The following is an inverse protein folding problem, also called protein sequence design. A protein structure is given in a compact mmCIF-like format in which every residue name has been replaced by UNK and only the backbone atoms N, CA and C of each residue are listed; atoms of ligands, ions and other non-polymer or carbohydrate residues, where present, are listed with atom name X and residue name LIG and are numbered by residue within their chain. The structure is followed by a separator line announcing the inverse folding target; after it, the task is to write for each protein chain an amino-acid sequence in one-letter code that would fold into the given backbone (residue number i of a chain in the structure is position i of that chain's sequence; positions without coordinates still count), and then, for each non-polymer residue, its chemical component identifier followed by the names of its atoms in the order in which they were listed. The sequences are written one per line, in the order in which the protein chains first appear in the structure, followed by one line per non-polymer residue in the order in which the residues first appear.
data_IF_357810337446
#
_entry.id   IF_357810337446
#
_cell.length_a   1.000
_cell.length_b   1.000
_cell.length_c   1.000
_cell.angle_alpha   90.00
_cell.angle_beta   90.00
_cell.angle_gamma   90.00
#
_symmetry.space_group_name_H-M   'P 1'
#
loop_
_entity.id
_entity.type
_entity.pdbx_description
1 polymer ?
#
# COMPACT_ATOMS: atom_id res chain seq x y z
N UNK A 1 -19.35 -19.92 -3.48
CA UNK A 1 -18.54 -18.89 -3.77
C UNK A 1 -19.26 -17.43 -3.33
N UNK A 2 -20.30 -16.71 -2.95
CA UNK A 2 -20.30 -15.37 -3.06
C UNK A 2 -20.41 -15.28 -1.03
N UNK A 3 -20.43 -16.41 -0.51
CA UNK A 3 -19.99 -16.29 0.96
C UNK A 3 -18.72 -16.13 1.62
N UNK A 4 -17.35 -16.84 0.13
CA UNK A 4 -15.94 -16.45 0.66
C UNK A 4 -15.33 -15.13 -0.41
N UNK A 5 -16.47 -14.22 -0.79
CA UNK A 5 -16.25 -13.53 -1.70
C UNK A 5 -16.54 -12.49 -0.63
N UNK A 6 -17.55 -12.75 -0.04
CA UNK A 6 -18.04 -11.66 1.05
C UNK A 6 -16.77 -11.56 2.55
N UNK A 7 -16.63 -12.80 2.89
CA UNK A 7 -15.42 -12.72 3.56
C UNK A 7 -14.27 -11.92 3.43
N UNK A 8 -13.83 -12.14 1.65
CA UNK A 8 -12.74 -11.92 0.97
C UNK A 8 -12.20 -10.22 1.33
N UNK A 9 -13.73 -9.56 1.24
CA UNK A 9 -14.51 -8.16 1.22
C UNK A 9 -13.97 -8.01 2.76
N UNK A 10 -15.27 -8.00 3.60
CA UNK A 10 -15.26 -7.55 4.48
C UNK A 10 -13.95 -7.91 5.70
N UNK A 11 -13.44 -9.04 5.91
CA UNK A 11 -12.39 -9.25 6.75
C UNK A 11 -11.47 -8.07 6.66
N UNK A 12 -10.70 -7.51 5.35
CA UNK A 12 -9.55 -6.15 5.35
C UNK A 12 -10.55 -5.25 6.08
N UNK A 13 -11.75 -4.83 5.79
CA UNK A 13 -12.31 -4.40 5.64
C UNK A 13 -12.11 -3.49 7.72
N UNK A 14 -12.82 -4.66 8.08
CA UNK A 14 -12.97 -5.05 9.47
C UNK A 14 -11.46 -5.05 10.26
N UNK A 15 -10.22 -5.35 9.53
CA UNK A 15 -9.18 -5.51 10.55
C UNK A 15 -8.50 -3.84 10.36
N UNK A 16 -8.69 -3.28 9.40
CA UNK A 16 -8.01 -2.20 9.27
C UNK A 16 -8.85 -0.88 9.65
N UNK A 17 -10.39 -0.48 10.04
CA UNK A 17 -11.62 0.39 10.75
C UNK A 17 -11.55 -0.54 11.72
N UNK A 18 -11.48 -1.35 12.27
CA UNK A 18 -12.03 -2.00 13.54
C UNK A 18 -11.26 -2.24 14.46
N UNK A 19 -9.79 -2.90 13.80
CA UNK A 19 -9.37 -4.27 14.72
C UNK A 19 -7.68 -2.95 15.05
N UNK A 20 -7.07 -2.54 14.32
CA UNK A 20 -6.05 -1.96 13.56
C UNK A 20 -6.13 -0.53 15.04
N UNK A 21 -6.84 0.16 14.95
CA UNK A 21 -7.25 1.11 15.64
C UNK A 21 -7.42 0.68 17.13
N UNK A 22 -7.38 0.33 17.54
CA UNK A 22 -7.61 -0.53 19.01
C UNK A 22 -6.41 -1.41 19.99
N UNK A 23 -5.36 -1.84 18.37
CA UNK A 23 -3.84 -2.22 18.92
C UNK A 23 -3.28 -1.32 19.40
N UNK A 24 -2.14 -1.71 20.59
CA UNK A 24 -1.33 -0.55 20.75
C UNK A 24 -0.72 0.18 19.99
N UNK A 25 -0.31 1.90 19.95
CA UNK A 25 0.27 2.73 19.03
C UNK A 25 1.93 2.08 18.62
N UNK A 26 2.55 1.35 19.27
CA UNK A 26 3.84 0.41 18.73
C UNK A 26 3.85 0.11 17.21
N UNK A 27 4.70 0.41 16.42
CA UNK A 27 5.04 0.54 15.33
C UNK A 27 5.64 -0.72 15.00
N UNK A 28 6.52 -1.71 15.74
CA UNK A 28 6.94 -2.81 15.25
C UNK A 28 5.86 -3.88 15.76
N UNK A 29 5.22 -3.93 16.90
CA UNK A 29 4.08 -4.66 17.02
C UNK A 29 3.05 -4.41 16.15
N UNK A 30 2.82 -3.73 15.89
CA UNK A 30 2.00 -3.21 14.66
C UNK A 30 1.87 -3.65 13.49
N UNK A 31 3.14 -3.87 12.90
CA UNK A 31 3.98 -4.51 11.49
C UNK A 31 3.94 -5.54 11.80
N UNK A 32 4.63 -6.34 12.93
CA UNK A 32 4.51 -7.78 12.89
C UNK A 32 3.10 -8.32 13.19
N UNK A 33 1.99 -7.75 13.48
CA UNK A 33 0.68 -7.83 13.91
C UNK A 33 -0.34 -7.67 12.18
N UNK A 34 0.02 -6.76 11.68
CA UNK A 34 -0.20 -7.03 9.97
C UNK A 34 0.01 -7.78 9.30
N UNK A 35 1.19 -7.66 9.02
CA UNK A 35 2.25 -8.98 8.36
C UNK A 35 1.78 -9.97 8.66
N UNK A 36 0.89 -10.64 10.04
CA UNK A 36 0.78 -11.92 10.26
C UNK A 36 -0.54 -12.44 9.92
N UNK A 37 -1.77 -11.18 9.70
CA UNK A 37 -2.92 -11.37 9.95
C UNK A 37 -2.77 -10.88 8.29
N UNK A 38 -2.17 -10.89 7.44
CA UNK A 38 -2.24 -10.75 5.80
C UNK A 38 -1.86 -12.09 5.50
N UNK A 39 -0.58 -12.82 6.00
CA UNK A 39 -0.06 -14.03 5.79
C UNK A 39 -1.56 -15.25 6.22
N UNK A 40 -2.17 -14.74 7.43
CA UNK A 40 -3.23 -15.82 7.84
C UNK A 40 -4.42 -15.47 6.73
N UNK A 41 -4.69 -14.23 6.12
CA UNK A 41 -5.56 -14.33 5.32
C UNK A 41 -5.50 -15.04 3.87
N UNK A 42 -4.38 -14.35 3.50
CA UNK A 42 -3.48 -14.75 2.31
C UNK A 42 -3.41 -16.63 2.19
N UNK A 43 -3.49 -17.12 3.54
CA UNK A 43 -3.27 -18.57 3.53
C UNK A 43 -4.98 -19.46 3.32
N UNK A 44 -5.90 -18.59 4.05
CA UNK A 44 -7.01 -19.09 4.01
C UNK A 44 -7.68 -18.51 2.88
N UNK A 45 -7.16 -17.82 2.21
CA UNK A 45 -7.76 -17.80 1.32
C UNK A 45 -7.38 -18.34 -0.51
N UNK A 46 -6.06 -18.33 0.11
CA UNK A 46 -4.92 -19.56 -1.38
C UNK A 46 -4.57 -18.05 -2.35
N UNK A 47 -3.51 -17.54 -1.64
CA UNK A 47 -2.83 -15.90 -2.60
C UNK A 47 -2.21 -17.28 -3.54
N UNK A 48 -1.68 -16.30 -4.65
CA UNK A 48 -1.09 -16.53 -6.17
C UNK A 48 -0.19 -15.07 -5.73
N UNK A 49 1.12 -15.09 -4.91
CA UNK A 49 1.69 -13.35 -5.35
C UNK A 49 2.86 -13.64 -6.59
N UNK A 50 3.60 -14.94 -6.91
CA UNK A 50 4.29 -14.98 -7.65
C UNK A 50 5.48 -14.08 -7.78
N UNK A 51 5.73 -14.17 -6.50
CA UNK A 51 7.02 -12.67 -5.83
C UNK A 51 8.44 -13.28 -6.73
N UNK A 52 8.67 -13.91 -7.14
CA UNK A 52 10.10 -14.48 -8.33
C UNK A 52 9.97 -13.82 -9.36
N UNK A 53 8.17 -13.39 -10.07
CA UNK A 53 8.24 -12.94 -11.43
C UNK A 53 9.71 -11.53 -12.05
N UNK A 54 9.91 -12.19 -12.79
CA UNK A 54 11.06 -11.80 -13.84
C UNK A 54 9.99 -10.56 -14.93
N UNK A 55 9.09 -10.24 -15.10
CA UNK A 55 8.53 -9.39 -15.52
C UNK A 55 7.69 -8.35 -14.46
N UNK A 56 7.60 -9.20 -13.64
CA UNK A 56 7.07 -8.48 -12.25
C UNK A 56 8.51 -7.50 -11.84
N UNK A 57 9.49 -8.28 -12.02
CA UNK A 57 10.93 -7.30 -11.09
C UNK A 57 11.13 -6.02 -12.64
N UNK A 58 10.91 -6.15 -13.97
CA UNK A 58 11.42 -5.71 -14.79
C UNK A 58 10.40 -4.47 -14.13
N UNK A 59 8.67 -4.49 -14.89
CA UNK A 59 7.49 -3.02 -14.71
C UNK A 59 7.69 -2.97 -13.25
N UNK A 60 8.20 -3.58 -12.05
CA UNK A 60 8.23 -2.77 -10.73
C UNK A 60 9.70 -2.07 -10.71
N UNK A 61 10.16 -2.36 -10.71
CA UNK A 61 11.64 -0.94 -11.82
C UNK A 61 11.20 -0.43 -11.94
N UNK A 62 10.99 -0.52 -13.23
CA UNK A 62 10.70 0.39 -13.97
C UNK A 62 9.82 1.52 -13.51
N UNK A 63 8.57 1.64 -13.22
CA UNK A 63 7.78 2.27 -12.00
C UNK A 63 8.30 2.80 -10.85
N UNK A 64 9.01 2.12 -9.91
CA UNK A 64 9.64 2.70 -8.91
C UNK A 64 10.63 3.56 -9.53
N UNK A 65 11.60 3.50 -10.51
CA UNK A 65 12.28 4.53 -11.42
C UNK A 65 12.00 5.67 -11.69
N UNK A 66 10.52 5.93 -12.17
CA UNK A 66 9.55 6.67 -12.50
C UNK A 66 8.94 7.39 -11.24
N UNK A 67 8.73 7.03 -10.23
CA UNK A 67 8.35 7.53 -9.02
C UNK A 67 9.93 8.25 -8.06
N UNK A 68 10.91 7.49 -7.82
CA UNK A 68 12.57 8.24 -7.95
C UNK A 68 12.53 9.47 -8.40
N UNK A 69 12.27 9.33 -9.95
CA UNK A 69 12.55 10.72 -10.85
C UNK A 69 11.54 11.87 -10.39
N UNK A 70 10.14 11.46 -10.35
CA UNK A 70 9.48 12.70 -10.20
C UNK A 70 9.47 12.96 -8.34
N UNK A 71 10.02 12.53 -7.33
CA UNK A 71 10.48 12.65 -5.94
C UNK A 71 11.97 13.52 -6.32
N UNK A 72 12.83 13.35 -7.21
CA UNK A 72 13.75 13.84 -7.36
C UNK A 72 13.62 15.12 -7.97
N UNK A 73 12.73 15.74 -8.92
CA UNK A 73 12.54 16.67 -9.29
C UNK A 73 11.53 17.60 -8.29
N UNK A 74 10.71 16.82 -7.45
CA UNK A 74 9.99 17.87 -6.59
C UNK A 74 10.89 18.00 -5.94
N UNK A 75 12.07 17.51 -5.42
CA UNK A 75 12.75 18.12 -4.33
C UNK A 75 13.82 19.40 -4.92
N UNK A 76 13.84 19.28 -6.26
CA UNK A 76 15.34 19.76 -7.29
C UNK A 76 13.96 21.57 -7.24
N UNK A 77 12.50 21.92 -6.98
CA UNK A 77 12.01 23.18 -6.94
C UNK A 77 11.44 23.41 -5.99
N UNK A 78 12.57 24.51 -5.75
CA UNK A 78 11.95 25.01 -4.02
C UNK A 78 10.86 25.08 -3.49
N UNK A 79 9.62 25.58 -4.69
CA UNK A 79 8.65 26.05 -3.72
C UNK A 79 7.96 24.43 -3.10
N UNK A 80 7.94 23.41 -4.04
CA UNK A 80 7.27 22.31 -3.98
C UNK A 80 8.37 21.30 -2.62
N UNK A 81 9.70 21.49 -2.34
CA UNK A 81 10.70 21.41 -1.68
C UNK A 81 10.64 21.75 0.01
N UNK A 82 10.03 23.42 -0.20
CA UNK A 82 9.41 23.98 0.82
C UNK A 82 7.84 23.12 1.72
N UNK A 83 7.20 22.49 0.53
CA UNK A 83 5.87 21.91 1.08
C UNK A 83 5.94 20.72 1.46
N UNK A 84 7.21 19.86 0.86
CA UNK A 84 7.69 18.72 1.58
C UNK A 84 8.06 18.65 2.74
N UNK A 85 9.19 19.64 3.20
CA UNK A 85 9.83 20.26 4.83
C UNK A 85 8.72 20.06 5.58
N UNK A 86 7.53 20.71 5.58
CA UNK A 86 6.28 21.63 6.17
C UNK A 86 5.58 20.16 6.89
N UNK A 87 6.05 19.15 5.70
CA UNK A 87 5.00 17.45 6.16
C UNK A 87 5.21 17.13 7.95
N UNK A 88 4.49 16.98 7.95
CA UNK A 88 4.62 16.12 9.69
C UNK A 88 5.36 14.35 9.56
N UNK A 89 6.06 14.62 10.61
CA UNK A 89 7.07 13.19 10.55
C UNK A 89 5.84 12.01 11.31
N UNK A 90 5.20 11.31 10.08
CA UNK A 90 4.13 10.20 10.49
C UNK A 90 5.13 9.06 11.42
N UNK A 91 6.32 8.93 11.84
CA UNK A 91 6.49 7.68 12.19
C UNK A 91 7.62 8.34 13.18
N UNK A 92 7.60 9.76 14.45
CA UNK A 92 8.50 9.39 15.21
C UNK A 92 9.28 8.56 15.78
N UNK A 93 8.16 7.56 16.14
CA UNK A 93 8.94 6.68 17.21
C UNK A 93 10.19 5.80 16.74
N UNK A 94 10.34 5.90 15.39
CA UNK A 94 11.67 5.09 14.72
C UNK A 94 12.59 5.93 13.75
N UNK A 95 13.28 5.48 13.61
CA UNK A 95 14.10 6.17 12.44
C UNK A 95 14.00 6.02 10.78
N UNK A 96 13.99 7.09 10.11
CA UNK A 96 13.33 6.67 8.50
C UNK A 96 13.93 5.45 8.03
N UNK A 97 15.28 4.80 8.29
CA UNK A 97 16.32 3.98 8.03
C UNK A 97 15.02 2.99 8.17
N UNK A 98 14.81 2.90 10.11
CA UNK A 98 14.10 1.16 10.06
C UNK A 98 12.57 1.76 9.80
N UNK A 99 12.00 2.78 9.03
CA UNK A 99 10.72 2.88 8.76
C UNK A 99 10.68 2.91 7.23
N UNK A 100 11.69 2.68 6.86
CA UNK A 100 11.71 3.18 5.09
C UNK A 100 12.17 1.45 4.91
N UNK A 101 12.61 0.67 6.10
CA UNK A 101 13.66 -0.53 5.66
C UNK A 101 12.93 -1.70 5.97
N UNK A 102 12.38 -1.21 7.13
CA UNK A 102 11.19 -2.73 8.15
C UNK A 102 10.06 -2.74 7.72
N UNK A 103 9.24 -1.56 8.16
CA UNK A 103 7.98 -1.08 8.78
C UNK A 103 7.07 -0.70 7.23
N UNK A 104 7.43 -0.14 6.48
CA UNK A 104 7.12 0.54 4.90
C UNK A 104 6.99 -1.18 3.91
N UNK A 105 8.22 -1.88 3.89
CA UNK A 105 7.85 -2.93 3.53
C UNK A 105 7.10 -4.41 3.49
N UNK A 106 7.07 -4.38 5.81
CA UNK A 106 6.53 -5.36 6.01
C UNK A 106 5.21 -4.92 6.57
N UNK A 107 4.95 -4.32 6.95
CA UNK A 107 4.01 -3.63 7.50
C UNK A 107 2.91 -3.20 6.83
N UNK A 108 3.31 -2.23 5.65
CA UNK A 108 2.38 -1.57 4.58
C UNK A 108 2.23 -2.53 3.07
N UNK A 109 3.88 -2.50 2.74
CA UNK A 109 3.48 -3.34 1.07
C UNK A 109 3.23 -4.56 1.13
N UNK A 110 4.22 -5.57 1.80
CA UNK A 110 4.15 -6.55 2.09
C UNK A 110 2.27 -7.12 2.50
N UNK A 111 1.89 -6.68 3.51
CA UNK A 111 0.62 -6.54 3.79
C UNK A 111 -0.50 -6.44 2.92
N UNK A 112 -0.33 -5.32 2.45
CA UNK A 112 -1.57 -5.19 1.21
C UNK A 112 -1.54 -6.04 0.22
N UNK A 113 -0.53 -5.72 -0.53
CA UNK A 113 0.09 -6.32 -1.74
C UNK A 113 -0.31 -8.04 -1.88
N UNK A 114 -0.12 -8.65 -0.73
CA UNK A 114 -0.77 -9.68 -0.48
C UNK A 114 -2.04 -9.67 -0.01
N UNK A 115 -2.43 -9.03 0.62
CA UNK A 115 -4.27 -8.91 0.57
C UNK A 115 -4.97 -8.59 -0.51
N UNK A 116 -4.51 -7.55 -1.39
CA UNK A 116 -5.19 -6.92 -2.45
C UNK A 116 -4.87 -7.57 -3.23
N UNK A 117 -3.88 -7.58 -3.86
CA UNK A 117 -3.46 -8.24 -5.31
C UNK A 117 -2.92 -9.79 -5.71
N UNK A 118 -2.65 -10.20 -4.40
CA UNK A 118 -2.54 -11.71 -5.12
C UNK A 118 -3.46 -12.83 -4.14
N UNK A 119 -4.38 -12.02 -3.32
CA UNK A 119 -5.90 -12.81 -2.54
C UNK A 119 -6.95 -12.53 -3.41
N UNK A 120 -7.10 -11.52 -2.96
CA UNK A 120 -8.78 -10.42 -3.37
C UNK A 120 -9.17 -10.28 -4.05
N UNK A 121 -8.18 -9.50 -5.26
CA UNK A 121 -8.23 -9.57 -6.87
C UNK A 121 -8.17 -10.86 -7.45
N UNK A 122 -7.49 -11.58 -7.54
CA UNK A 122 -7.69 -13.18 -7.98
C UNK A 122 -8.51 -13.82 -8.08
N UNK A 123 -9.34 -13.54 -6.72
CA UNK A 123 -10.63 -14.15 -6.00
C UNK A 123 -11.75 -13.39 -6.77
N UNK A 124 -11.74 -11.98 -6.89
CA UNK A 124 -13.45 -10.96 -7.70
C UNK A 124 -12.83 -11.46 -9.26
N UNK A 125 -11.78 -11.14 -9.63
CA UNK A 125 -11.36 -12.04 -10.79
C UNK A 125 -11.89 -13.47 -11.66
N UNK A 126 -12.18 -14.11 -10.66
CA UNK A 126 -12.64 -15.39 -10.54
C UNK A 126 -14.39 -15.63 -10.71
N UNK A 127 -14.72 -14.60 -9.94
CA UNK A 127 -16.63 -14.47 -9.79
C UNK A 127 -17.32 -13.86 -10.50
N UNK A 128 -16.51 -11.97 -11.00
CA UNK A 128 -17.12 -11.58 -11.16
C UNK A 128 -16.45 -11.11 -12.88
N UNK A 129 -15.67 -11.63 -12.90
CA UNK A 129 -14.64 -10.84 -14.13
C UNK A 129 -13.64 -9.30 -13.83
N UNK A 130 -12.89 -9.20 -14.70
CA UNK A 130 -11.54 -8.32 -14.69
C UNK A 130 -12.34 -6.85 -14.39
N UNK A 131 -13.28 -6.15 -15.28
CA UNK A 131 -13.88 -5.01 -14.87
C UNK A 131 -14.24 -4.80 -13.55
N UNK A 132 -15.45 -5.87 -12.95
CA UNK A 132 -15.85 -5.51 -12.05
C UNK A 132 -15.29 -5.66 -10.54
N UNK A 133 -14.08 -6.75 -11.32
CA UNK A 133 -13.02 -6.52 -9.65
C UNK A 133 -12.32 -5.77 -9.48
N UNK A 134 -11.44 -5.02 -10.81
CA UNK A 134 -11.22 -3.77 -10.42
C UNK A 134 -11.90 -2.60 -9.64
N UNK A 135 -13.02 -2.42 -10.22
CA UNK A 135 -13.81 -1.58 -9.30
C UNK A 135 -14.09 -2.27 -7.72
N UNK A 136 -14.55 -2.86 -7.65
CA UNK A 136 -14.69 -3.70 -6.29
C UNK A 136 -13.51 -3.65 -5.02
N UNK A 137 -12.28 -4.23 -6.19
CA UNK A 137 -10.91 -4.15 -5.55
C UNK A 137 -10.35 -2.75 -4.86
N UNK A 138 -10.83 -1.83 -5.94
CA UNK A 138 -10.04 -0.72 -6.04
C UNK A 138 -10.93 -0.20 -4.86
N UNK A 139 -11.83 -0.43 -5.29
CA UNK A 139 -12.82 0.37 -3.72
C UNK A 139 -12.62 -0.28 -2.30
N UNK A 140 -12.63 -1.72 -2.22
CA UNK A 140 -12.38 -2.00 -0.72
C UNK A 140 -10.89 -1.68 -0.55
N UNK A 141 -10.13 -1.29 -1.69
CA UNK A 141 -8.29 -0.51 -1.11
C UNK A 141 -8.74 0.72 -0.80
N UNK A 142 -9.59 1.72 -1.32
CA UNK A 142 -9.52 2.69 -0.92
C UNK A 142 -10.57 2.77 0.48
N UNK A 143 -11.77 2.10 0.98
CA UNK A 143 -12.17 2.06 2.14
C UNK A 143 -11.31 1.48 3.00
N UNK A 144 -9.86 0.37 2.90
CA UNK A 144 -9.42 0.29 4.02
C UNK A 144 -8.49 0.87 4.62
N UNK A 145 -8.73 2.61 4.43
CA UNK A 145 -7.68 3.72 4.77
C UNK A 145 -8.38 4.73 5.23
N UNK A 146 -9.54 4.32 5.38
CA UNK A 146 -10.76 5.16 6.31
C UNK A 146 -10.20 5.47 7.47
N UNK A 147 -9.87 4.24 8.86
CA UNK A 147 -9.27 4.66 9.89
C UNK A 147 -8.14 5.28 9.98
N UNK A 148 -6.51 4.89 8.98
CA UNK A 148 -5.84 5.67 8.74
C UNK A 148 -5.85 6.85 8.56
N UNK A 149 -6.53 7.17 7.41
CA UNK A 149 -6.49 8.77 7.11
C UNK A 149 -7.36 9.65 8.32
N UNK A 150 -8.30 8.76 9.48
CA UNK A 150 -8.76 9.85 10.27
C UNK A 150 -7.83 10.04 11.69
N UNK A 151 -7.10 9.12 11.95
CA UNK A 151 -5.66 8.73 12.73
C UNK A 151 -4.35 9.87 12.06
N UNK A 152 -4.50 10.54 11.04
CA UNK A 152 -3.38 11.31 10.54
C UNK A 152 -4.57 12.98 10.32
N UNK A 153 -5.50 12.94 10.52
CA UNK A 153 -6.23 14.09 9.91
C UNK A 153 -6.44 14.56 8.51
N UNK A 154 -6.03 13.42 7.81
CA UNK A 154 -6.19 13.24 6.45
C UNK A 154 -7.20 13.53 6.30
N UNK A 155 -8.15 14.60 5.08
CA UNK A 155 -9.79 14.50 4.07
C UNK A 155 -9.80 12.69 3.83
N UNK A 156 -10.86 12.14 4.73
CA UNK A 156 -11.06 10.59 4.83
C UNK A 156 -11.52 10.78 3.00
N UNK A 157 -12.49 11.71 2.52
CA UNK A 157 -12.62 11.62 1.27
C UNK A 157 -11.74 11.53 -0.04
N UNK A 158 -10.98 12.55 0.12
CA UNK A 158 -9.92 12.69 -0.71
C UNK A 158 -9.13 11.45 -0.34
N UNK A 159 -8.39 10.79 0.88
CA UNK A 159 -7.80 9.81 1.17
C UNK A 159 -8.44 7.86 0.46
N UNK A 160 -9.74 7.97 0.45
CA UNK A 160 -9.94 7.15 -0.10
C UNK A 160 -9.85 7.11 -1.60
N UNK A 161 -10.52 7.89 -1.85
CA UNK A 161 -10.71 8.51 -3.50
C UNK A 161 -8.99 8.07 -4.18
N UNK A 162 -7.94 8.70 -3.24
CA UNK A 162 -6.82 8.45 -3.75
C UNK A 162 -6.08 7.11 -4.02
N UNK A 163 -6.32 6.59 -2.54
CA UNK A 163 -6.09 5.32 -2.22
C UNK A 163 -6.97 4.20 -3.37
N UNK A 164 -8.09 4.43 -4.03
CA UNK A 164 -8.90 3.51 -4.87
C UNK A 164 -8.27 3.76 -5.68
N UNK A 165 -7.96 5.22 -6.77
CA UNK A 165 -6.95 5.25 -7.66
C UNK A 165 -5.91 4.54 -8.09
N UNK A 166 -4.92 4.85 -6.85
CA UNK A 166 -3.63 3.35 -7.00
C UNK A 166 -3.93 2.28 -6.65
N UNK A 167 -5.20 1.87 -6.02
CA UNK A 167 -5.92 0.67 -5.92
C UNK A 167 -5.60 -0.22 -7.29
N UNK A 168 -6.66 0.74 -8.35
CA UNK A 168 -6.60 -0.12 -10.03
C UNK A 168 -5.61 0.17 -10.51
N UNK A 169 -4.92 1.29 -10.28
CA UNK A 169 -3.14 1.07 -10.97
C UNK A 169 -2.34 -0.25 -10.25
N UNK A 170 -2.25 -0.79 -9.36
CA UNK A 170 -1.19 -1.80 -8.60
C UNK A 170 -2.39 -3.04 -9.72
N UNK A 171 -3.70 -3.22 -9.40
CA UNK A 171 -4.28 -4.12 -9.65
C UNK A 171 -3.78 -4.14 -11.34
N UNK A 172 -3.93 -2.72 -12.22
CA UNK A 172 -3.43 -2.91 -13.52
C UNK A 172 -2.06 -3.79 -14.24
N UNK A 173 -0.95 -3.14 -13.09
CA UNK A 173 0.63 -4.34 -12.98
C UNK A 173 0.17 -5.58 -12.68
N UNK A 174 -0.65 -5.33 -11.98
CA UNK A 174 -0.76 -7.21 -11.22
C UNK A 174 -1.55 -8.17 -12.57
N UNK A 175 -2.21 -7.37 -13.38
CA UNK A 175 -2.89 -8.29 -13.96
C UNK A 175 -1.97 -8.21 -15.52
N UNK A 176 -1.09 -7.02 -15.74
CA UNK A 176 -0.49 -6.83 -16.96
C UNK A 176 1.39 -7.83 -17.07
N UNK A 177 1.50 -8.28 -15.67
CA UNK A 177 2.93 -8.76 -15.03
C UNK A 177 2.69 -10.40 -14.35
N UNK A 178 1.06 -10.71 -14.32
CA UNK A 178 0.76 -11.71 -13.58
C UNK A 178 1.21 -11.68 -11.89
N UNK A 179 1.58 -10.50 -11.61
CA UNK A 179 2.96 -10.96 -9.94
C UNK A 179 2.21 -9.79 -9.12
N UNK A 180 2.16 -10.04 -7.90
CA UNK A 180 2.54 -8.99 -6.63
C UNK A 180 3.69 -8.46 -7.00
N UNK A 181 4.67 -8.57 -7.64
CA UNK A 181 6.29 -7.66 -7.49
C UNK A 181 6.00 -6.24 -7.88
N UNK A 182 5.40 -6.41 -9.21
CA UNK A 182 5.51 -5.01 -10.08
C UNK A 182 4.49 -4.12 -8.83
N UNK A 183 3.59 -4.40 -8.56
CA UNK A 183 2.67 -3.35 -7.62
C UNK A 183 3.59 -3.11 -6.10
N UNK A 184 4.23 -4.27 -5.47
CA UNK A 184 4.34 -4.11 -4.87
C UNK A 184 5.95 -3.20 -4.71
N UNK A 185 6.89 -3.13 -6.07
CA UNK A 185 7.93 -1.95 -6.35
C UNK A 185 7.34 -0.99 -6.14
N UNK A 186 6.65 -0.55 -6.80
CA UNK A 186 5.57 0.91 -7.10
C UNK A 186 5.49 1.47 -5.91
N UNK A 187 4.45 0.34 -4.72
CA UNK A 187 3.91 0.83 -3.55
C UNK A 187 4.80 1.20 -2.57
N UNK A 188 6.02 0.40 -2.67
CA UNK A 188 7.01 0.89 -1.63
C UNK A 188 7.97 1.98 -2.20
N UNK A 189 7.84 2.11 -3.54
CA UNK A 189 8.93 3.56 -4.02
C UNK A 189 8.03 4.77 -4.10
N UNK A 190 6.77 4.88 -3.93
CA UNK A 190 6.06 6.12 -3.72
C UNK A 190 6.15 5.63 -2.07
N UNK A 191 5.59 5.14 -1.21
CA UNK A 191 5.89 5.61 0.65
C UNK A 191 7.00 5.66 0.64
N UNK A 192 8.23 4.98 0.39
CA UNK A 192 9.81 5.27 1.20
C UNK A 192 9.71 6.65 0.09
N UNK A 193 9.96 6.82 -0.82
CA UNK A 193 10.03 7.97 -2.03
C UNK A 193 9.56 9.30 -0.62
N UNK A 194 8.16 8.74 -0.42
CA UNK A 194 7.56 10.17 0.57
C UNK A 194 7.95 10.63 1.72
N UNK A 195 8.32 9.53 2.43
CA UNK A 195 9.23 9.25 3.68
C UNK A 195 10.58 10.25 3.43
N UNK A 196 11.40 9.69 2.47
CA UNK A 196 12.50 10.24 2.23
C UNK A 196 12.69 11.31 1.63
N UNK A 197 12.29 12.08 0.47
CA UNK A 197 11.80 13.14 0.24
C UNK A 197 11.69 14.05 1.75
N UNK A 198 10.46 14.38 1.95
CA UNK A 198 10.67 14.69 3.31
C UNK A 198 11.35 15.01 4.25
N UNK A 199 12.30 13.98 4.73
CA UNK A 199 13.53 14.54 5.06
C UNK A 199 14.90 15.00 4.74
N UNK A 200 14.56 14.42 3.63
CA UNK A 200 15.87 15.72 2.61
C UNK A 200 15.47 16.96 2.48
N UNK A 201 14.29 17.20 2.06
CA UNK A 201 14.13 18.43 2.32
C UNK A 201 13.92 19.48 3.32
N UNK A 202 14.27 19.04 4.30
CA UNK A 202 14.03 19.63 5.82
C UNK A 202 16.01 19.80 5.63
N UNK A 203 17.08 18.70 5.32
CA UNK A 203 18.46 18.50 5.48
C UNK A 203 19.17 19.21 4.57
N UNK A 204 18.64 20.22 3.41
CA UNK A 204 19.11 20.97 2.64
C UNK A 204 18.99 22.89 3.19
N UNK A 205 18.79 22.92 4.26
CA UNK A 205 18.53 24.39 4.85
C UNK A 205 19.71 24.60 5.41
#
# INVERSE_FOLDING_TARGET
MRGRVALGVSLPLLWSNGVVPRLPEDMRLRTLVNAGAATGYALAFGARPNWCSARGRRYGLGSAGIVAAGYGAALAIPAVRRELAERPDRAPEVSTAEWVGIHIPLGTVYSEELIFRATLEPLLDKTFGPRIATLLGATTFGLWHIAPARATGENVAVTVGATAAAGALFGLLRRCTDSATAPALLHWAINAGGALAARFAVGNR
#
